data_IF_618549868618
#
_entry.id   IF_618549868618
#
_cell.length_a   1.000
_cell.length_b   1.000
_cell.length_c   1.000
_cell.angle_alpha   90.00
_cell.angle_beta   90.00
_cell.angle_gamma   90.00
#
_symmetry.space_group_name_H-M   'P 1'
#
loop_
_entity.id
_entity.type
_entity.pdbx_description
1 polymer ?
#
# COMPACT_ATOMS: atom_id res chain seq x y z
N UNK A 1 -57.99 16.05 -6.22
CA UNK A 1 -57.12 14.90 -5.64
C UNK A 1 -56.06 14.56 -6.24
N UNK A 2 -54.70 15.17 -6.28
CA UNK A 2 -53.66 14.42 -7.58
C UNK A 2 -52.72 14.37 -6.87
N UNK A 3 -51.70 13.44 -7.48
CA UNK A 3 -50.79 12.44 -6.46
C UNK A 3 -49.41 13.08 -6.47
N UNK A 4 -49.34 13.72 -5.07
CA UNK A 4 -47.78 13.81 -4.83
C UNK A 4 -46.60 12.51 -5.57
N UNK A 5 -46.06 13.09 -6.30
CA UNK A 5 -44.97 12.38 -6.97
C UNK A 5 -44.04 12.17 -5.99
N UNK A 6 -43.73 10.86 -4.98
CA UNK A 6 -42.33 10.62 -4.42
C UNK A 6 -41.59 9.80 -5.03
N UNK A 7 -40.63 10.63 -5.28
CA UNK A 7 -39.02 10.03 -6.14
C UNK A 7 -38.48 9.41 -4.81
N UNK A 8 -38.06 7.91 -4.58
CA UNK A 8 -37.78 7.11 -3.86
C UNK A 8 -36.33 7.25 -4.29
N UNK A 9 -35.60 8.65 -3.66
CA UNK A 9 -34.10 8.33 -4.63
C UNK A 9 -33.37 6.89 -3.87
N UNK A 10 -32.95 5.82 -4.72
CA UNK A 10 -32.34 4.32 -3.86
C UNK A 10 -30.69 5.27 -4.02
N UNK A 11 -30.28 5.76 -2.94
CA UNK A 11 -28.79 5.17 -2.78
C UNK A 11 -28.09 4.33 -2.41
N UNK A 12 -28.14 3.48 -3.77
CA UNK A 12 -27.12 2.32 -3.77
C UNK A 12 -26.11 2.57 -3.41
N UNK A 13 -25.74 2.34 -1.93
CA UNK A 13 -24.20 2.64 -1.30
C UNK A 13 -23.60 1.18 -1.57
N UNK A 14 -22.89 1.31 -2.77
CA UNK A 14 -22.03 -0.08 -3.09
C UNK A 14 -20.59 -0.20 -2.23
N UNK A 15 -21.55 -0.72 -1.16
CA UNK A 15 -20.17 -0.58 0.10
C UNK A 15 -18.97 -1.79 -0.81
N UNK A 16 -17.84 -1.22 -0.66
CA UNK A 16 -16.76 -2.15 -1.58
C UNK A 16 -16.82 -3.45 -0.72
N UNK A 17 -16.69 -4.74 -0.98
CA UNK A 17 -16.47 -5.45 -0.14
C UNK A 17 -14.78 -5.46 0.05
N UNK A 18 -14.66 -5.42 1.51
CA UNK A 18 -13.41 -5.46 1.98
C UNK A 18 -12.96 -7.08 1.30
N UNK A 19 -11.75 -7.13 0.70
CA UNK A 19 -11.08 -8.01 0.00
C UNK A 19 -9.79 -8.69 -0.05
N UNK A 20 -8.96 -7.44 0.87
CA UNK A 20 -7.48 -7.16 0.46
C UNK A 20 -6.81 -6.55 1.70
N UNK A 21 -6.17 -6.53 1.93
CA UNK A 21 -5.51 -5.36 3.17
C UNK A 21 -3.68 -5.36 3.18
N UNK A 22 -3.78 -4.01 3.96
CA UNK A 22 -2.37 -3.56 3.96
C UNK A 22 -2.05 -3.76 5.42
N UNK A 23 -1.15 -3.85 6.09
CA UNK A 23 -0.95 -3.50 7.40
C UNK A 23 0.31 -3.02 7.13
N UNK A 24 0.03 -1.36 7.87
CA UNK A 24 1.09 -0.74 8.11
C UNK A 24 1.99 -0.79 9.34
N UNK A 25 3.10 -1.09 9.06
CA UNK A 25 3.91 -1.40 10.98
C UNK A 25 4.84 -0.08 10.97
N UNK A 26 5.06 0.79 11.56
CA UNK A 26 5.90 1.79 11.91
C UNK A 26 7.05 1.20 12.56
N UNK A 27 8.14 1.33 12.38
CA UNK A 27 9.09 1.11 12.83
C UNK A 27 9.62 2.12 13.81
N UNK A 28 9.81 3.61 13.32
CA UNK A 28 10.45 4.69 14.34
C UNK A 28 9.05 5.09 15.13
N UNK A 29 9.75 6.32 15.93
CA UNK A 29 8.92 7.17 16.79
C UNK A 29 7.97 8.35 15.70
N UNK A 30 7.28 8.56 14.57
CA UNK A 30 7.58 9.62 13.80
C UNK A 30 5.83 8.67 13.27
N UNK A 31 5.02 9.99 13.32
CA UNK A 31 3.89 9.30 13.33
C UNK A 31 3.32 10.30 11.76
N UNK A 32 2.97 9.38 10.90
CA UNK A 32 2.65 9.89 9.30
C UNK A 32 1.08 9.81 8.70
N UNK A 33 1.36 10.69 8.00
CA UNK A 33 0.00 10.06 6.69
C UNK A 33 -0.12 9.25 6.13
N UNK A 34 -0.48 8.18 5.82
CA UNK A 34 -0.42 7.67 4.31
C UNK A 34 -1.51 7.93 3.30
N UNK A 35 -1.22 8.36 2.10
CA UNK A 35 -1.95 8.55 1.11
C UNK A 35 -2.24 7.60 0.24
N UNK A 36 -3.40 7.45 -0.81
CA UNK A 36 -3.47 6.35 -1.67
C UNK A 36 -4.42 7.16 -2.86
N UNK A 37 -3.62 6.83 -3.90
CA UNK A 37 -3.97 7.16 -5.20
C UNK A 37 -4.27 6.02 -6.14
N UNK A 38 -5.76 5.56 -6.35
CA UNK A 38 -5.97 4.74 -7.05
C UNK A 38 -5.82 5.03 -8.71
N UNK A 39 -5.24 3.73 -9.49
CA UNK A 39 -5.45 3.77 -10.84
C UNK A 39 -6.74 4.05 -11.46
N UNK A 40 -6.79 4.32 -12.43
CA UNK A 40 -8.32 4.54 -13.54
C UNK A 40 -9.14 3.28 -13.17
N UNK A 41 -10.72 3.31 -12.64
CA UNK A 41 -10.99 2.56 -12.60
C UNK A 41 -11.20 2.36 -10.66
N UNK A 42 -10.58 1.94 -10.47
CA UNK A 42 -10.07 1.73 -9.05
C UNK A 42 -11.12 2.83 -8.03
N UNK A 43 -11.26 2.19 -6.78
CA UNK A 43 -12.16 3.75 -5.83
C UNK A 43 -11.00 4.00 -4.95
N UNK A 44 -11.38 5.62 -4.69
CA UNK A 44 -10.50 6.49 -4.07
C UNK A 44 -11.08 5.91 -2.70
N UNK A 45 -9.70 6.14 -2.03
CA UNK A 45 -9.75 5.93 -0.44
C UNK A 45 -9.06 7.01 0.38
N UNK A 46 -9.79 6.90 1.50
CA UNK A 46 -9.09 8.16 2.45
C UNK A 46 -7.56 8.15 3.14
N UNK A 47 -6.79 8.76 3.20
CA UNK A 47 -5.81 8.99 4.09
C UNK A 47 -5.78 8.18 5.33
N UNK A 48 -4.94 7.79 6.03
CA UNK A 48 -4.78 7.46 7.30
C UNK A 48 -4.30 7.64 7.79
N UNK A 49 -4.44 8.18 9.37
CA UNK A 49 -2.77 8.31 10.25
C UNK A 49 -2.46 7.09 10.87
N UNK A 50 -0.93 7.16 10.70
CA UNK A 50 -0.09 5.48 11.25
C UNK A 50 0.78 5.95 12.22
N UNK A 51 1.22 5.05 13.29
CA UNK A 51 2.02 5.27 14.19
C UNK A 51 2.80 3.94 14.28
N UNK A 52 3.80 4.33 15.54
CA UNK A 52 4.37 2.90 16.18
C UNK A 52 3.74 2.57 17.62
N UNK A 53 2.44 2.87 17.79
CA UNK A 53 1.19 2.79 18.60
C UNK A 53 0.91 1.52 18.54
N UNK A 54 0.59 0.99 17.52
CA UNK A 54 0.06 -0.02 16.96
C UNK A 54 0.47 -0.42 15.17
N UNK A 55 0.09 -1.27 14.90
CA UNK A 55 0.25 -1.60 13.37
C UNK A 55 -1.14 -1.54 13.04
N UNK A 56 -1.80 -0.76 11.50
CA UNK A 56 -3.00 -0.49 10.72
C UNK A 56 -2.98 -0.93 10.22
N UNK A 57 -4.14 -1.58 10.31
CA UNK A 57 -4.64 -2.41 9.31
C UNK A 57 -5.95 -1.20 8.11
N UNK A 58 -5.32 -1.38 6.98
CA UNK A 58 -6.31 -0.66 5.97
C UNK A 58 -7.10 -1.95 4.48
N UNK A 59 -7.98 -1.99 4.61
CA UNK A 59 -8.85 -2.78 3.96
C UNK A 59 -9.15 -1.97 2.59
N UNK A 60 -9.12 -2.92 1.43
CA UNK A 60 -8.93 -2.59 0.03
C UNK A 60 -9.89 -3.48 -0.46
N UNK A 61 -10.62 -2.53 -1.90
CA UNK A 61 -11.35 -3.48 -2.48
C UNK A 61 -11.25 -4.55 -3.21
N UNK A 62 -11.93 -5.33 -3.55
CA UNK A 62 -11.56 -6.37 -4.65
C UNK A 62 -11.01 -6.23 -5.91
N UNK A 63 -9.67 -6.14 -6.38
CA UNK A 63 -9.05 -5.92 -7.38
C UNK A 63 -8.69 -4.31 -7.89
N UNK A 64 -8.20 -3.78 -6.13
CA UNK A 64 -8.09 -2.27 -6.41
C UNK A 64 -6.33 -2.12 -7.10
N UNK A 65 -6.12 -1.59 -7.87
CA UNK A 65 -4.91 -1.28 -8.32
C UNK A 65 -4.58 0.58 -7.95
N UNK A 66 -3.44 0.70 -7.50
CA UNK A 66 -2.74 1.69 -7.80
C UNK A 66 -1.59 1.83 -6.93
N UNK A 67 -1.40 2.93 -6.29
CA UNK A 67 -0.39 2.95 -4.80
C UNK A 67 -0.70 3.77 -3.89
N UNK A 68 0.59 3.83 -3.08
CA UNK A 68 0.66 4.55 -1.42
C UNK A 68 2.00 4.85 -1.45
N UNK A 69 1.63 6.21 -0.38
CA UNK A 69 2.76 6.81 -0.12
C UNK A 69 2.78 7.33 1.65
N UNK A 70 3.79 7.39 2.29
CA UNK A 70 3.69 8.24 3.31
C UNK A 70 4.11 9.43 3.73
N UNK A 71 3.89 10.47 4.54
CA UNK A 71 4.07 11.79 4.77
C UNK A 71 4.33 12.39 6.42
N UNK A 72 5.13 11.86 6.78
CA UNK A 72 5.72 12.79 8.56
C UNK A 72 4.74 13.62 8.66
N UNK A 73 4.15 13.96 9.59
CA UNK A 73 3.26 15.34 10.17
C UNK A 73 4.60 16.10 10.43
N UNK A 74 3.72 17.41 10.02
CA UNK A 74 4.66 18.62 9.56
C UNK A 74 5.20 18.76 8.36
N UNK A 75 6.16 17.85 7.66
CA UNK A 75 6.03 17.87 6.24
C UNK A 75 5.39 18.31 4.95
N UNK A 76 5.74 18.71 3.84
CA UNK A 76 5.25 18.92 2.79
C UNK A 76 4.67 17.79 2.21
N UNK A 77 3.72 17.54 1.52
CA UNK A 77 2.95 16.50 0.59
C UNK A 77 3.26 16.34 -0.49
N UNK A 78 4.09 15.89 -0.76
CA UNK A 78 5.09 15.22 -1.67
C UNK A 78 5.17 14.25 -1.68
N UNK A 79 5.48 13.33 -2.58
CA UNK A 79 5.22 11.52 -2.82
C UNK A 79 6.58 11.50 -3.03
N UNK A 80 6.56 10.31 -2.52
CA UNK A 80 8.51 9.79 -1.79
C UNK A 80 8.54 8.35 -2.73
N UNK A 81 9.21 7.18 -1.52
CA UNK A 81 8.89 6.09 -1.75
C UNK A 81 7.45 5.86 -2.08
N UNK A 82 7.02 4.51 -3.15
CA UNK A 82 6.02 4.14 -3.32
C UNK A 82 5.77 2.68 -2.49
N UNK A 83 4.39 2.33 -2.01
CA UNK A 83 4.00 1.25 -2.31
C UNK A 83 3.12 0.93 -3.21
N UNK A 84 3.08 0.34 -4.27
CA UNK A 84 2.46 -0.01 -5.34
C UNK A 84 1.68 -1.65 -4.99
N UNK A 85 0.60 -1.37 -5.56
CA UNK A 85 -0.37 -2.57 -5.27
C UNK A 85 -1.22 -3.20 -6.43
N UNK A 86 -1.28 -4.41 -7.04
CA UNK A 86 -2.75 -4.86 -7.67
C UNK A 86 -3.44 -5.94 -6.98
N UNK A 87 -4.03 -5.95 -6.50
CA UNK A 87 -4.52 -6.75 -5.78
C UNK A 87 -5.65 -7.96 -6.82
N UNK A 88 -5.75 -9.41 -6.25
CA UNK A 88 -6.67 -10.20 -7.16
C UNK A 88 -6.59 -9.95 -8.56
N UNK A 89 -4.90 -9.81 -9.31
CA UNK A 89 -5.12 -9.52 -10.70
C UNK A 89 -4.95 -11.03 -11.24
N UNK A 90 -4.64 -10.89 -12.78
CA UNK A 90 -5.03 -11.86 -13.91
C UNK A 90 -4.05 -13.17 -13.07
N UNK A 91 -4.95 -14.39 -13.04
CA UNK A 91 -5.08 -15.81 -11.85
C UNK A 91 -5.17 -15.71 -10.60
N UNK A 92 -6.25 -14.61 -10.27
CA UNK A 92 -6.09 -14.10 -8.62
C UNK A 92 -4.45 -14.24 -7.84
N UNK A 93 -3.68 -13.39 -8.90
CA UNK A 93 -2.15 -12.93 -8.21
C UNK A 93 -2.79 -11.61 -7.64
N UNK A 94 -2.02 -11.32 -6.47
CA UNK A 94 -1.40 -10.03 -6.08
C UNK A 94 0.01 -9.91 -6.05
N UNK A 95 0.72 -8.55 -7.24
CA UNK A 95 0.98 -7.90 -7.44
C UNK A 95 1.63 -6.50 -6.96
N UNK A 96 3.19 -6.94 -6.56
CA UNK A 96 3.45 -5.40 -5.40
C UNK A 96 4.78 -5.12 -5.17
N UNK A 97 4.96 -4.07 -5.13
CA UNK A 97 6.72 -3.40 -5.17
C UNK A 97 6.56 -2.54 -4.05
N UNK A 98 7.91 -2.00 -3.42
CA UNK A 98 8.36 -0.67 -3.37
C UNK A 98 9.06 -0.40 -4.35
N UNK A 99 8.74 0.73 -4.70
CA UNK A 99 9.20 1.44 -5.83
C UNK A 99 9.54 3.24 -5.65
N UNK A 100 10.68 3.09 -6.00
CA UNK A 100 11.85 4.82 -6.42
C UNK A 100 11.79 5.46 -7.38
N UNK A 101 10.64 5.20 -8.27
CA UNK A 101 10.59 5.57 -9.51
C UNK A 101 10.51 7.20 -9.59
N UNK A 102 9.68 8.07 -8.10
CA UNK A 102 9.02 9.17 -8.29
C UNK A 102 10.34 10.06 -7.05
N UNK A 103 10.62 10.08 -6.23
CA UNK A 103 11.71 10.49 -5.51
C UNK A 103 12.46 9.29 -4.90
N UNK A 104 13.67 8.85 -5.48
CA UNK A 104 14.34 7.65 -4.45
C UNK A 104 15.31 8.34 -3.99
N UNK A 105 15.13 9.47 -3.18
CA UNK A 105 16.02 9.73 -1.94
C UNK A 105 15.09 9.96 -0.33
N UNK A 106 13.67 9.57 -0.64
CA UNK A 106 12.66 9.41 0.47
C UNK A 106 13.20 8.27 1.36
N UNK A 107 14.26 8.30 2.31
CA UNK A 107 14.61 6.77 3.17
C UNK A 107 14.04 6.30 4.24
N UNK A 108 12.56 7.63 4.53
CA UNK A 108 12.44 7.87 5.93
C UNK A 108 10.86 6.86 5.88
N UNK A 109 10.36 6.79 4.68
CA UNK A 109 8.48 6.60 4.57
C UNK A 109 8.46 5.19 4.23
N UNK A 110 7.73 4.97 3.31
CA UNK A 110 7.47 2.88 2.31
C UNK A 110 9.34 2.65 2.53
N UNK A 111 9.43 1.45 3.54
CA UNK A 111 10.58 0.64 2.84
C UNK A 111 10.45 -0.88 2.52
N UNK A 112 9.43 -1.36 3.14
CA UNK A 112 9.38 -2.76 2.80
C UNK A 112 7.91 -3.24 2.45
N UNK A 113 7.68 -4.16 1.83
CA UNK A 113 6.16 -4.84 1.21
C UNK A 113 6.64 -6.38 1.61
N UNK A 114 5.66 -7.03 1.95
CA UNK A 114 5.52 -8.32 1.87
C UNK A 114 3.94 -9.33 1.94
N UNK A 115 3.84 -10.45 1.87
CA UNK A 115 2.40 -11.26 2.12
C UNK A 115 2.48 -11.61 3.54
N UNK A 116 1.68 -11.29 4.47
CA UNK A 116 1.85 -11.20 5.44
C UNK A 116 1.64 -12.64 6.81
N UNK A 117 1.71 -13.53 5.97
CA UNK A 117 1.58 -15.24 6.39
C UNK A 117 2.85 -15.62 5.70
N UNK A 118 3.09 -15.84 4.22
CA UNK A 118 4.37 -16.36 3.26
C UNK A 118 5.03 -15.71 4.07
N UNK A 119 5.71 -14.27 4.08
CA UNK A 119 6.79 -13.91 4.63
C UNK A 119 7.60 -13.70 3.58
N UNK A 120 7.22 -13.95 2.19
CA UNK A 120 7.75 -14.41 1.17
C UNK A 120 7.18 -14.34 -0.49
N UNK A 121 7.34 -13.73 -1.15
CA UNK A 121 8.74 -13.13 -1.43
C UNK A 121 8.05 -10.80 -0.69
N UNK A 122 9.91 -10.67 -0.57
CA UNK A 122 9.76 -9.48 -0.09
C UNK A 122 10.40 -8.38 -1.20
N UNK A 123 9.62 -7.04 -0.91
CA UNK A 123 9.81 -6.06 -2.13
C UNK A 123 10.14 -4.72 -0.88
N UNK A 124 11.77 -3.94 -1.22
CA UNK A 124 11.86 -2.97 -0.95
C UNK A 124 13.59 -3.16 -0.12
N UNK A 125 13.73 -2.47 1.12
CA UNK A 125 14.97 -2.50 1.95
C UNK A 125 14.52 -2.11 3.52
N UNK A 126 15.21 -2.83 4.27
CA UNK A 126 15.40 -1.81 5.51
C UNK A 126 16.37 -0.61 5.33
N UNK A 127 17.34 -1.24 4.83
CA UNK A 127 18.28 0.64 4.55
C UNK A 127 18.20 0.59 2.61
N UNK A 128 18.12 1.91 2.41
CA UNK A 128 18.03 2.31 1.26
C UNK A 128 19.50 2.64 1.12
N UNK A 129 19.69 2.70 -0.37
CA UNK A 129 19.40 2.31 -1.39
C UNK A 129 19.71 0.56 -1.20
N UNK A 130 18.89 -0.40 -2.38
CA UNK A 130 19.27 -1.94 -2.34
C UNK A 130 18.73 -2.21 -3.68
N UNK A 131 18.67 -3.42 -3.89
CA UNK A 131 18.71 -4.18 -5.27
C UNK A 131 17.32 -4.75 -5.24
N UNK A 132 16.25 -4.71 -4.08
CA UNK A 132 15.07 -5.27 -4.46
C UNK A 132 14.06 -4.12 -4.39
N UNK A 133 14.12 -2.97 -4.70
CA UNK A 133 13.08 -2.20 -4.78
C UNK A 133 12.68 -1.72 -6.46
N UNK A 134 11.83 -1.24 -6.90
CA UNK A 134 11.51 -0.92 -8.48
C UNK A 134 12.34 0.18 -8.47
N UNK A 135 13.56 0.53 -9.45
CA UNK A 135 14.34 1.81 -9.72
C UNK A 135 13.79 2.33 -11.31
N UNK A 136 13.59 1.78 -11.82
CA UNK A 136 13.45 2.16 -13.56
C UNK A 136 12.47 1.47 -13.92
N UNK A 137 11.97 2.20 -14.97
CA UNK A 137 10.62 1.24 -15.74
C UNK A 137 11.51 -0.04 -16.34
N UNK A 138 10.54 -0.71 -16.35
CA UNK A 138 10.64 -2.23 -16.88
C UNK A 138 11.66 -3.18 -16.03
N UNK A 139 12.09 -2.60 -14.80
CA UNK A 139 12.95 -2.73 -13.36
C UNK A 139 11.99 -4.50 -12.97
N UNK A 140 12.50 -5.64 -12.99
CA UNK A 140 11.72 -7.09 -12.42
C UNK A 140 11.81 -7.15 -10.93
N UNK A 141 11.51 -6.33 -10.40
CA UNK A 141 10.94 -6.00 -9.03
C UNK A 141 9.93 -6.14 -8.29
N UNK A 142 8.60 -5.53 -9.63
CA UNK A 142 7.36 -6.31 -9.06
C UNK A 142 7.20 -7.96 -8.53
N UNK A 143 6.66 -8.14 -7.32
CA UNK A 143 6.61 -9.27 -6.61
C UNK A 143 5.36 -9.72 -6.71
N UNK A 144 4.76 -11.07 -6.80
CA UNK A 144 3.72 -11.55 -6.86
C UNK A 144 3.45 -12.72 -5.70
N UNK A 145 2.42 -12.69 -5.48
CA UNK A 145 1.67 -13.84 -4.21
C UNK A 145 0.30 -14.39 -4.40
N UNK A 146 0.32 -15.42 -3.92
CA UNK A 146 -1.73 -15.49 -4.05
C UNK A 146 -2.44 -15.21 -2.66
N UNK A 147 -1.44 -14.21 -1.60
CA UNK A 147 -2.32 -13.55 -0.48
C UNK A 147 -2.74 -11.99 -1.17
N UNK A 148 -3.90 -11.56 -0.02
CA UNK A 148 -4.35 -10.82 -0.94
C UNK A 148 -4.17 -9.68 0.59
N UNK A 149 -3.49 -10.05 2.06
CA UNK A 149 -3.08 -9.47 2.87
C UNK A 149 -1.43 -9.21 3.18
N UNK A 150 -0.97 -7.83 2.97
CA UNK A 150 0.01 -8.01 3.08
C UNK A 150 0.25 -6.56 3.95
N UNK A 151 1.79 -6.55 4.71
CA UNK A 151 2.98 -6.34 5.23
C UNK A 151 3.45 -5.34 4.83
N UNK A 152 3.50 -3.80 5.23
CA UNK A 152 4.62 -2.68 4.67
C UNK A 152 5.34 -2.31 6.02
N UNK A 153 6.36 -1.44 6.09
CA UNK A 153 7.22 -1.35 6.67
C UNK A 153 7.25 0.60 6.47
N UNK A 154 7.15 1.14 7.30
CA UNK A 154 7.27 2.45 7.68
C UNK A 154 8.14 2.99 8.37
N UNK A 155 9.36 4.01 8.25
CA UNK A 155 10.59 4.74 8.68
C UNK A 155 11.52 3.91 9.07
N UNK A 156 12.85 4.27 9.23
CA UNK A 156 13.68 3.44 9.86
C UNK A 156 13.40 2.33 11.48
N UNK A 157 13.95 1.35 11.15
CA UNK A 157 14.17 0.47 11.83
C UNK A 157 14.20 -1.32 11.27
N UNK A 158 14.08 -2.06 11.98
CA UNK A 158 13.67 -3.26 11.40
C UNK A 158 12.96 -4.13 11.95
N UNK A 159 12.29 -5.08 11.07
CA UNK A 159 11.35 -6.35 11.88
C UNK A 159 11.60 -7.41 12.74
N UNK A 160 13.32 -7.72 12.55
CA UNK A 160 13.96 -8.77 12.71
C UNK A 160 13.42 -10.40 12.35
N UNK A 161 12.59 -9.98 11.35
CA UNK A 161 13.12 -11.03 10.29
C UNK A 161 13.78 -11.29 8.78
N UNK A 162 14.00 -12.29 8.77
CA UNK A 162 15.04 -12.28 7.75
C UNK A 162 14.03 -13.36 6.85
N UNK A 163 14.26 -11.97 5.66
CA UNK A 163 13.85 -12.42 4.33
C UNK A 163 14.91 -13.08 3.29
N UNK A 164 14.70 -14.67 3.13
CA UNK A 164 15.10 -14.56 1.84
C UNK A 164 15.52 -13.79 0.75
N UNK A 165 17.04 -13.11 0.62
CA UNK A 165 17.39 -12.43 -0.76
C UNK A 165 16.75 -13.08 -2.23
N UNK A 166 16.04 -12.45 -2.51
CA UNK A 166 15.48 -12.44 -4.09
C UNK A 166 16.80 -12.93 -4.81
N UNK A 167 17.25 -14.15 -5.45
CA UNK A 167 17.92 -14.27 -6.38
C UNK A 167 18.01 -13.51 -7.26
#
# INVERSE_FOLDING_TARGET
MHFATSALALVASAAAASAASVTFWTLDDATRTVYFTPSDGSSQLDSVTVSNAEKKVVQFPDNWIGNFYAIQDGKNNVPGMLGEVNFNAWNGLTYFDVSAIVDPKDHDNVKQMWPAKGESPMSGCEVFPCNNCYWLPDDVQTKATKEVDLITTLGSGSTGMNFAEAQ
#
